data_IF_786871353898
#
_entry.id   IF_786871353898
#
_cell.length_a   1.000
_cell.length_b   1.000
_cell.length_c   1.000
_cell.angle_alpha   90.00
_cell.angle_beta   90.00
_cell.angle_gamma   90.00
#
_symmetry.space_group_name_H-M   'P 1'
#
loop_
_entity.id
_entity.type
_entity.pdbx_description
1 polymer ?
#
# COMPACT_ATOMS: atom_id res chain seq x y z
N UNK A 1 1.25 13.76 0.26
CA UNK A 1 0.02 13.01 0.59
C UNK A 1 -0.46 11.95 -1.38
N UNK A 2 0.64 12.28 -1.94
CA UNK A 2 0.26 11.79 -3.23
C UNK A 2 0.29 10.25 -3.17
N UNK A 3 1.42 9.48 -2.80
CA UNK A 3 1.14 8.41 -2.33
C UNK A 3 0.00 7.45 -1.43
N UNK A 4 -0.63 8.34 -0.83
CA UNK A 4 -1.79 7.82 0.18
C UNK A 4 -2.61 8.00 -0.63
N UNK A 5 -2.94 8.97 -1.29
CA UNK A 5 -4.48 9.59 -1.67
C UNK A 5 -4.59 8.57 -2.78
N UNK A 6 -3.33 7.99 -3.27
CA UNK A 6 -3.54 6.96 -4.42
C UNK A 6 -3.85 5.49 -4.23
N UNK A 7 -3.36 5.22 -3.01
CA UNK A 7 -3.58 4.34 -2.48
C UNK A 7 -4.90 3.80 -2.25
N UNK A 8 -5.57 5.10 -1.55
CA UNK A 8 -6.69 4.83 -1.52
C UNK A 8 -7.92 4.62 -2.19
N UNK A 9 -7.67 6.07 -3.66
CA UNK A 9 -8.21 5.70 -4.40
C UNK A 9 -8.16 4.14 -5.35
N UNK A 10 -6.89 3.53 -5.10
CA UNK A 10 -7.12 2.14 -6.09
C UNK A 10 -8.01 0.93 -5.12
N UNK A 11 -8.04 1.53 -3.74
CA UNK A 11 -8.03 0.51 -2.72
C UNK A 11 -9.80 0.39 -3.14
N UNK A 12 -10.65 1.46 -3.06
CA UNK A 12 -12.02 2.10 -3.35
C UNK A 12 -12.00 1.85 -4.64
N UNK A 13 -11.85 1.69 -5.61
CA UNK A 13 -11.67 1.22 -7.02
C UNK A 13 -11.55 -0.52 -6.73
N UNK A 14 -10.93 -0.95 -6.39
CA UNK A 14 -10.92 -2.61 -6.14
C UNK A 14 -12.00 -2.76 -5.22
N UNK A 15 -12.55 -2.37 -3.81
CA UNK A 15 -13.96 -2.56 -3.20
C UNK A 15 -14.96 -2.48 -4.21
N UNK A 16 -15.56 -1.74 -5.25
CA UNK A 16 -16.42 -1.55 -6.03
C UNK A 16 -16.08 -3.18 -6.80
N UNK A 17 -15.50 -3.38 -7.28
CA UNK A 17 -15.16 -3.85 -8.39
C UNK A 17 -15.34 -5.54 -7.41
N UNK A 18 -14.81 -5.59 -6.40
CA UNK A 18 -15.76 -6.70 -5.46
C UNK A 18 -17.16 -6.87 -5.19
N UNK A 19 -17.59 -5.42 -4.63
CA UNK A 19 -18.81 -5.84 -4.71
C UNK A 19 -19.77 -5.65 -5.77
N UNK A 20 -19.57 -5.25 -7.04
CA UNK A 20 -20.12 -5.46 -8.23
C UNK A 20 -20.30 -7.20 -8.62
N UNK A 21 -19.12 -7.58 -8.46
CA UNK A 21 -19.00 -8.94 -8.34
C UNK A 21 -19.86 -10.06 -8.09
N UNK A 22 -20.20 -9.61 -6.75
CA UNK A 22 -21.20 -10.77 -5.81
C UNK A 22 -22.36 -10.23 -6.08
N UNK A 23 -22.98 -8.49 -6.20
CA UNK A 23 -24.46 -8.48 -7.00
C UNK A 23 -24.56 -9.12 -8.73
N UNK A 24 -23.24 -9.15 -9.39
CA UNK A 24 -23.66 -9.79 -10.50
C UNK A 24 -24.20 -11.60 -10.35
N UNK A 25 -23.73 -11.65 -9.13
CA UNK A 25 -23.96 -13.35 -9.07
C UNK A 25 -25.46 -13.38 -7.81
N UNK A 26 -26.04 -12.49 -8.05
CA UNK A 26 -27.26 -12.36 -7.56
C UNK A 26 -27.30 -11.80 -5.69
N UNK A 27 -26.44 -11.55 -5.27
CA UNK A 27 -26.31 -10.71 -3.84
C UNK A 27 -27.34 -9.70 -3.88
N UNK A 28 -27.80 -9.92 -2.73
CA UNK A 28 -28.52 -8.10 -2.37
C UNK A 28 -27.20 -7.23 -2.07
N UNK A 29 -27.37 -5.48 -2.62
CA UNK A 29 -26.29 -4.55 -2.41
C UNK A 29 -25.69 -4.75 -1.06
N UNK A 30 -26.46 -5.06 0.17
CA UNK A 30 -26.03 -4.74 1.81
C UNK A 30 -25.36 -5.72 1.87
N UNK A 31 -25.92 -7.22 1.72
CA UNK A 31 -25.21 -8.59 1.54
C UNK A 31 -23.84 -8.53 1.16
N UNK A 32 -23.91 -8.17 -0.03
CA UNK A 32 -22.73 -8.08 -0.96
C UNK A 32 -21.47 -7.23 0.06
N UNK A 33 -22.13 -5.82 0.01
CA UNK A 33 -20.88 -4.53 1.00
C UNK A 33 -20.33 -5.53 2.54
N UNK A 34 -21.43 -6.07 2.78
CA UNK A 34 -20.75 -7.00 4.34
C UNK A 34 -20.41 -8.15 4.42
N UNK A 35 -20.20 -8.67 2.67
CA UNK A 35 -19.55 -9.98 2.75
C UNK A 35 -17.79 -9.42 2.50
N UNK A 36 -17.63 -8.57 1.70
CA UNK A 36 -16.44 -7.73 1.20
C UNK A 36 -15.70 -7.03 2.40
N UNK A 37 -16.53 -6.50 3.19
CA UNK A 37 -16.29 -5.73 4.43
C UNK A 37 -15.33 -6.81 5.51
N UNK A 38 -16.23 -7.54 5.58
CA UNK A 38 -15.89 -8.91 6.86
C UNK A 38 -14.35 -9.44 5.92
N UNK A 39 -14.52 -9.46 4.92
CA UNK A 39 -13.21 -10.54 4.09
C UNK A 39 -11.96 -9.24 4.56
N UNK A 40 -12.00 -8.24 4.14
CA UNK A 40 -11.11 -7.06 4.11
C UNK A 40 -10.63 -6.55 5.60
N UNK A 41 -11.59 -6.96 6.47
CA UNK A 41 -11.13 -6.66 7.92
C UNK A 41 -10.23 -8.15 8.16
N UNK A 42 -10.31 -8.92 7.64
CA UNK A 42 -9.46 -10.47 7.62
C UNK A 42 -8.15 -10.07 6.98
N UNK A 43 -8.21 -9.60 5.97
CA UNK A 43 -6.93 -8.96 5.36
C UNK A 43 -6.18 -8.33 5.92
N UNK A 44 -6.57 -7.20 6.75
CA UNK A 44 -6.10 -5.95 7.61
C UNK A 44 -5.60 -6.27 8.60
N UNK A 45 -6.21 -7.54 9.07
CA UNK A 45 -5.63 -7.87 10.70
C UNK A 45 -3.97 -7.55 10.76
N UNK A 46 -3.36 -8.28 10.02
CA UNK A 46 -1.54 -8.37 10.30
C UNK A 46 -1.80 -6.78 10.73
N UNK A 47 -1.98 -5.63 10.07
CA UNK A 47 -1.65 -4.28 10.04
C UNK A 47 -2.49 -3.13 11.48
N UNK A 48 -3.43 -4.18 11.93
CA UNK A 48 -4.03 -3.83 13.43
C UNK A 48 -3.41 -3.44 14.34
N UNK A 49 -2.18 -2.65 15.10
CA UNK A 49 -1.77 -2.59 16.23
C UNK A 49 -1.71 -0.95 17.41
N UNK A 50 -2.56 -1.88 18.56
CA UNK A 50 -2.64 -1.02 19.57
C UNK A 50 -1.63 -0.47 20.51
N UNK A 51 -0.30 -1.08 20.52
CA UNK A 51 0.67 -1.24 21.24
C UNK A 51 1.68 -0.10 20.98
N UNK A 52 2.95 -0.61 21.80
CA UNK A 52 3.67 0.30 21.89
C UNK A 52 4.83 0.25 20.60
N UNK A 53 4.58 1.35 19.44
CA UNK A 53 5.52 1.04 18.36
C UNK A 53 6.73 0.92 18.65
N UNK A 54 7.22 1.45 19.78
CA UNK A 54 9.04 2.04 19.35
C UNK A 54 9.50 0.94 20.10
N UNK A 55 8.98 -0.37 20.64
CA UNK A 55 10.08 -1.39 21.12
C UNK A 55 9.84 -2.56 20.35
N UNK A 56 11.07 -3.31 21.20
CA UNK A 56 11.68 -4.17 20.03
C UNK A 56 11.24 -5.74 19.91
N UNK A 57 9.82 -5.05 21.07
CA UNK A 57 9.19 -6.24 21.02
C UNK A 57 8.22 -6.44 19.52
N UNK A 58 7.58 -5.55 19.20
CA UNK A 58 6.62 -5.19 18.39
C UNK A 58 7.56 -4.79 16.79
N UNK A 59 8.94 -4.85 16.84
CA UNK A 59 9.99 -5.26 15.42
C UNK A 59 9.07 -6.49 15.29
N UNK A 60 9.91 -6.89 16.20
CA UNK A 60 10.06 -8.99 16.01
C UNK A 60 8.76 -9.17 16.24
N UNK A 61 7.40 -8.60 16.79
CA UNK A 61 6.20 -9.23 16.08
C UNK A 61 5.83 -8.48 14.46
N UNK A 62 6.29 -7.49 14.50
CA UNK A 62 5.90 -7.32 13.07
C UNK A 62 6.26 -7.85 11.64
N UNK A 63 7.52 -7.89 11.99
CA UNK A 63 8.36 -9.11 11.21
C UNK A 63 7.60 -10.66 11.17
N UNK A 64 7.58 -11.18 11.74
CA UNK A 64 6.46 -12.68 12.41
C UNK A 64 4.73 -11.96 11.56
N UNK A 65 4.49 -11.31 11.39
CA UNK A 65 3.13 -10.83 10.90
C UNK A 65 3.57 -10.44 9.44
N UNK A 66 4.66 -10.83 8.79
CA UNK A 66 5.34 -10.63 7.32
C UNK A 66 4.97 -9.02 7.44
N UNK A 67 5.28 -8.23 8.08
CA UNK A 67 4.65 -6.76 7.90
C UNK A 67 6.48 -6.06 7.55
N UNK A 68 6.43 -5.05 6.63
CA UNK A 68 7.69 -4.86 5.84
C UNK A 68 8.06 -3.65 7.26
N UNK A 69 9.64 -4.25 7.49
CA UNK A 69 10.51 -3.34 9.17
C UNK A 69 11.72 -2.69 8.25
N UNK A 70 11.46 -2.59 6.59
CA UNK A 70 12.74 -1.83 6.16
C UNK A 70 13.62 -0.60 6.56
N UNK A 71 14.46 -0.60 7.08
CA UNK A 71 14.98 0.65 7.58
C UNK A 71 15.82 1.23 6.88
N UNK A 72 16.91 0.89 6.01
CA UNK A 72 17.83 1.12 4.83
C UNK A 72 16.97 1.82 3.86
N UNK A 73 17.62 3.34 4.01
CA UNK A 73 17.19 4.78 3.08
C UNK A 73 17.21 3.98 1.71
N UNK A 74 18.65 3.33 1.26
CA UNK A 74 18.41 3.02 -0.03
C UNK A 74 17.12 2.47 -0.46
N UNK A 75 17.02 1.04 0.03
CA UNK A 75 16.17 0.36 0.01
C UNK A 75 14.98 0.83 -0.50
N UNK A 76 14.72 1.55 0.76
CA UNK A 76 13.04 2.03 0.76
C UNK A 76 13.15 3.20 -0.64
N UNK A 77 13.82 3.77 -1.06
CA UNK A 77 13.96 4.69 -1.82
C UNK A 77 13.40 3.66 -3.56
N UNK A 78 14.04 2.65 -3.42
CA UNK A 78 14.36 1.34 -4.52
C UNK A 78 12.39 1.29 -4.41
N UNK A 79 12.17 1.17 -3.27
CA UNK A 79 10.70 0.55 -3.32
C UNK A 79 9.46 1.45 -4.39
N UNK A 80 10.28 2.56 -4.83
CA UNK A 80 8.75 3.24 -6.01
C UNK A 80 9.14 2.91 -6.97
N UNK A 81 9.77 1.86 -7.85
CA UNK A 81 10.17 1.55 -8.94
C UNK A 81 9.73 -0.10 -8.91
N UNK A 82 9.31 -0.88 -7.36
CA UNK A 82 8.86 -2.02 -7.82
C UNK A 82 7.35 -2.14 -8.64
N UNK A 83 7.24 -3.02 -9.21
CA UNK A 83 6.07 -3.37 -10.08
C UNK A 83 4.75 -2.70 -9.39
N UNK A 84 4.14 -2.93 -8.32
CA UNK A 84 3.41 -2.87 -7.89
C UNK A 84 2.89 -1.19 -7.41
N UNK A 85 4.12 -0.55 -6.86
CA UNK A 85 4.05 0.84 -7.39
C UNK A 85 3.74 1.26 -8.24
N UNK A 86 4.61 0.82 -9.14
CA UNK A 86 4.42 1.40 -10.51
C UNK A 86 2.89 1.16 -11.34
N UNK A 87 2.23 0.17 -10.79
CA UNK A 87 0.87 -0.62 -11.68
C UNK A 87 -0.06 0.35 -10.53
N UNK A 88 -0.03 0.56 -9.35
CA UNK A 88 -0.86 0.95 -8.65
C UNK A 88 -1.09 2.75 -9.40
N UNK A 89 0.22 3.50 -9.19
CA UNK A 89 0.44 4.69 -9.93
C UNK A 89 0.09 5.40 -11.18
N UNK A 90 0.21 3.88 -11.95
CA UNK A 90 -0.16 3.98 -13.30
C UNK A 90 -1.89 3.73 -13.79
N UNK A 91 -2.09 3.00 -13.31
CA UNK A 91 -3.43 2.54 -12.67
C UNK A 91 -4.74 4.19 -12.54
N UNK A 92 -4.32 4.16 -11.67
CA UNK A 92 -4.84 5.65 -11.25
C UNK A 92 -4.64 6.82 -11.82
N UNK A 93 -3.39 6.86 -12.94
CA UNK A 93 -3.38 7.95 -13.92
C UNK A 93 -2.71 9.17 -13.58
N UNK A 94 -2.03 8.94 -12.08
CA UNK A 94 -1.51 9.77 -11.15
C UNK A 94 -0.11 10.09 -11.51
N UNK A 95 0.91 9.19 -12.12
CA UNK A 95 1.95 9.16 -12.40
C UNK A 95 2.36 8.19 -13.50
N UNK A 96 3.38 8.23 -14.30
CA UNK A 96 4.25 7.03 -15.08
C UNK A 96 5.07 6.59 -14.71
N UNK A 97 5.47 5.32 -14.97
CA UNK A 97 6.47 4.66 -14.33
C UNK A 97 7.86 6.00 -14.73
N UNK A 98 8.43 6.74 -16.18
CA UNK A 98 9.37 7.27 -16.28
C UNK A 98 9.25 8.73 -15.39
N UNK A 99 8.19 9.03 -14.87
CA UNK A 99 8.00 10.29 -13.69
C UNK A 99 7.89 9.72 -12.55
N UNK A 100 8.22 8.26 -12.18
CA UNK A 100 8.54 7.72 -10.90
C UNK A 100 10.14 7.60 -10.73
N UNK A 101 10.42 7.18 -12.02
CA UNK A 101 12.05 7.25 -12.19
C UNK A 101 12.97 8.19 -11.95
N UNK A 102 12.37 9.07 -12.50
CA UNK A 102 13.03 10.56 -12.39
C UNK A 102 12.61 10.96 -10.91
N UNK A 103 11.54 11.26 -10.22
CA UNK A 103 11.50 10.92 -8.66
C UNK A 103 12.61 9.85 -7.59
N UNK A 104 12.81 8.75 -8.40
CA UNK A 104 13.42 8.13 -7.59
C UNK A 104 14.85 8.70 -7.63
N UNK A 105 15.43 9.12 -8.88
CA UNK A 105 16.88 9.88 -8.93
C UNK A 105 16.80 10.77 -8.06
N UNK A 106 15.58 11.86 -8.08
CA UNK A 106 16.39 13.16 -7.01
C UNK A 106 15.93 12.93 -5.84
N UNK A 107 15.25 11.54 -5.10
CA UNK A 107 15.46 10.97 -4.25
C UNK A 107 16.39 10.36 -3.22
N UNK A 108 17.46 9.65 -4.67
CA UNK A 108 18.80 9.14 -4.74
C UNK A 108 19.61 10.47 -4.58
N UNK A 109 19.99 11.82 -4.76
CA UNK A 109 20.37 12.75 -4.90
C UNK A 109 20.37 13.54 -3.70
N UNK A 110 19.09 13.43 -3.66
CA UNK A 110 19.05 14.15 -2.04
C UNK A 110 19.65 13.36 -1.18
N UNK A 111 19.69 12.30 -1.40
CA UNK A 111 20.16 11.14 -0.05
C UNK A 111 21.45 11.26 -0.37
N UNK A 112 22.14 10.77 -1.05
CA UNK A 112 23.31 10.72 -1.47
C UNK A 112 24.39 12.50 -0.56
N UNK A 113 24.00 13.56 -1.26
CA UNK A 113 24.05 14.91 -0.57
C UNK A 113 24.23 15.41 0.70
N UNK A 114 22.85 14.33 1.29
CA UNK A 114 23.03 14.65 2.56
C UNK A 114 24.20 14.03 3.61
N UNK A 115 24.68 12.74 3.08
CA UNK A 115 25.32 11.87 3.36
C UNK A 115 26.87 12.12 4.01
N UNK A 116 27.06 12.82 2.27
CA UNK A 116 28.30 13.47 2.11
C UNK A 116 28.70 14.96 2.54
#
# INVERSE_FOLDING_TARGET
MIALNSAVAEQLIQFKKDVDALIARGESKVSAILEVVRNYIKISKPIHFDGNGYSEEWKKEAEKRGLDCETSVPIIIDNYLKPETVSLFESIGVMTKKELEARNEVKWEIYTKKIQ
#
